data_IF_506507508833
#
_entry.id   IF_506507508833
#
_cell.length_a   1.000
_cell.length_b   1.000
_cell.length_c   1.000
_cell.angle_alpha   90.00
_cell.angle_beta   90.00
_cell.angle_gamma   90.00
#
_symmetry.space_group_name_H-M   'P 1'
#
loop_
_entity.id
_entity.type
_entity.pdbx_description
1 polymer ?
#
# COMPACT_ATOMS: atom_id res chain seq x y z
N UNK A 1 -8.01 4.07 14.78
CA UNK A 1 -6.27 3.74 15.95
C UNK A 1 -4.99 2.90 14.98
N UNK A 2 -4.20 4.06 15.65
CA UNK A 2 -3.14 3.94 14.76
C UNK A 2 -2.09 3.03 15.40
N UNK A 3 -1.00 2.39 15.12
CA UNK A 3 -0.13 1.65 15.54
C UNK A 3 0.71 2.42 17.58
N UNK A 4 0.72 3.81 17.33
CA UNK A 4 1.11 3.91 18.49
C UNK A 4 -0.14 4.14 19.91
N UNK A 5 -1.54 3.51 19.43
CA UNK A 5 -2.47 3.50 20.49
C UNK A 5 -3.47 4.81 20.12
N UNK A 6 -3.00 5.67 19.56
CA UNK A 6 -3.76 7.03 18.82
C UNK A 6 -4.84 6.85 18.64
N UNK A 7 -6.11 7.80 18.47
CA UNK A 7 -7.12 8.11 17.97
C UNK A 7 -7.09 8.97 16.72
N UNK A 8 -7.65 9.33 15.70
CA UNK A 8 -8.13 9.87 14.60
C UNK A 8 -9.97 10.11 14.36
N UNK A 9 -10.90 10.70 14.90
CA UNK A 9 -11.88 10.89 15.04
C UNK A 9 -12.53 11.07 13.41
N UNK A 10 -13.38 10.35 12.97
CA UNK A 10 -13.88 10.62 11.62
C UNK A 10 -15.48 10.67 11.57
N UNK A 11 -15.74 11.51 10.24
CA UNK A 11 -17.46 11.43 10.21
C UNK A 11 -17.88 10.37 9.59
N UNK A 12 -18.73 9.59 10.13
CA UNK A 12 -19.26 8.26 9.65
C UNK A 12 -19.30 8.81 8.34
N UNK A 13 -20.47 9.13 8.08
CA UNK A 13 -21.19 9.78 6.63
C UNK A 13 -20.05 10.11 5.83
N UNK A 14 -18.91 10.51 5.57
CA UNK A 14 -18.23 11.28 4.50
C UNK A 14 -17.31 10.09 4.35
N UNK A 15 -16.85 9.37 5.29
CA UNK A 15 -15.71 8.27 5.30
C UNK A 15 -16.90 6.47 4.41
N UNK A 16 -18.01 6.91 4.65
CA UNK A 16 -19.14 6.07 3.86
C UNK A 16 -18.94 5.79 2.22
N UNK A 17 -19.15 7.44 2.30
CA UNK A 17 -19.52 8.02 0.88
C UNK A 17 -18.01 7.58 -0.02
N UNK A 18 -16.95 7.68 0.28
CA UNK A 18 -15.28 7.63 0.20
C UNK A 18 -14.67 6.51 -0.02
N UNK A 19 -15.50 5.32 0.57
CA UNK A 19 -15.21 4.15 0.99
C UNK A 19 -16.29 3.06 0.90
N UNK A 20 -16.09 2.26 -0.07
CA UNK A 20 -16.85 0.54 -0.22
C UNK A 20 -16.80 -0.01 0.96
N UNK A 21 -15.66 -0.37 1.33
CA UNK A 21 -15.08 -0.89 2.88
C UNK A 21 -15.82 -0.44 4.07
N UNK A 22 -15.60 0.80 4.11
CA UNK A 22 -16.27 1.75 5.38
C UNK A 22 -17.83 1.58 5.39
N UNK A 23 -18.31 2.14 4.17
CA UNK A 23 -19.63 1.89 3.81
C UNK A 23 -20.27 0.67 4.11
N UNK A 24 -19.72 -0.49 3.59
CA UNK A 24 -20.51 -1.93 4.53
C UNK A 24 -20.12 -2.22 5.91
N UNK A 25 -18.91 -1.60 6.53
CA UNK A 25 -19.17 -2.16 7.33
C UNK A 25 -19.70 -1.07 8.49
N UNK A 26 -20.38 -0.09 7.91
CA UNK A 26 -21.51 0.77 9.28
C UNK A 26 -22.53 0.31 8.56
N UNK A 27 -23.16 -0.22 7.47
CA UNK A 27 -24.38 -0.76 6.99
C UNK A 27 -24.63 -1.80 7.78
N UNK A 28 -23.58 -2.59 8.31
CA UNK A 28 -23.17 -3.70 9.06
C UNK A 28 -23.55 -3.50 10.60
N UNK A 29 -22.86 -2.32 10.81
CA UNK A 29 -22.43 -2.03 12.15
C UNK A 29 -23.77 -1.51 12.32
N UNK A 30 -24.91 -0.44 11.84
CA UNK A 30 -26.15 -0.22 12.50
C UNK A 30 -27.22 -0.73 13.16
N UNK A 31 -26.74 -1.61 13.14
CA UNK A 31 -27.31 -3.08 14.01
C UNK A 31 -26.85 -3.10 15.58
N UNK A 32 -25.55 -2.12 15.99
CA UNK A 32 -25.07 -1.97 17.10
C UNK A 32 -24.67 -0.79 17.30
N UNK A 33 -25.73 0.11 18.40
CA UNK A 33 -25.71 1.84 18.64
C UNK A 33 -23.92 1.35 19.21
N UNK A 34 -22.98 2.55 19.10
CA UNK A 34 -21.75 2.98 19.68
C UNK A 34 -21.28 3.46 18.58
N UNK A 35 -19.55 4.04 18.84
CA UNK A 35 -18.69 4.63 18.66
C UNK A 35 -18.12 2.79 17.66
N UNK A 36 -17.55 2.78 16.32
CA UNK A 36 -16.95 2.12 15.25
C UNK A 36 -15.46 2.76 15.25
N UNK A 37 -14.62 1.38 15.59
CA UNK A 37 -13.25 2.05 16.05
C UNK A 37 -12.68 1.18 14.44
N UNK A 38 -11.60 1.43 13.98
CA UNK A 38 -10.72 0.52 12.58
C UNK A 38 -9.54 0.78 13.35
N UNK A 39 -8.85 -0.63 13.41
CA UNK A 39 -7.38 -0.59 13.74
C UNK A 39 -6.60 -0.35 12.63
N UNK A 40 -5.48 0.65 12.66
CA UNK A 40 -4.79 0.51 11.64
C UNK A 40 -3.55 0.18 11.75
N UNK A 41 -3.35 -1.36 11.80
CA UNK A 41 -2.06 -1.70 11.74
C UNK A 41 -1.10 -1.93 11.10
N UNK A 42 0.57 -1.40 11.93
CA UNK A 42 1.37 -1.15 11.16
C UNK A 42 1.81 0.08 10.58
N UNK A 43 0.64 0.61 10.55
CA UNK A 43 1.08 2.09 9.71
C UNK A 43 1.21 3.08 10.54
N UNK A 44 2.48 4.26 10.24
CA UNK A 44 2.76 5.35 11.27
C UNK A 44 1.48 6.19 11.14
N UNK A 45 1.43 7.13 12.20
CA UNK A 45 0.23 8.13 12.15
C UNK A 45 0.05 8.97 10.86
N UNK A 46 1.68 9.65 11.03
CA UNK A 46 1.14 10.62 9.71
C UNK A 46 1.10 10.15 8.52
N UNK A 47 1.14 9.17 7.79
CA UNK A 47 0.46 8.26 6.63
C UNK A 47 -0.82 8.08 6.89
N UNK A 48 -1.41 7.59 8.05
CA UNK A 48 -3.07 7.33 8.35
C UNK A 48 -3.19 9.31 8.37
N UNK A 49 -2.59 10.67 8.58
CA UNK A 49 -3.30 11.86 8.72
C UNK A 49 -3.25 12.00 7.55
N UNK A 50 -2.25 11.59 6.57
CA UNK A 50 -1.91 11.98 5.16
C UNK A 50 -3.09 11.05 4.04
N UNK A 51 -3.40 9.92 4.50
CA UNK A 51 -4.45 9.13 3.86
C UNK A 51 -6.21 9.45 4.23
N UNK A 52 -6.46 10.33 5.64
CA UNK A 52 -7.55 11.19 5.86
C UNK A 52 -7.79 12.42 5.31
N UNK A 53 -6.89 13.36 5.26
CA UNK A 53 -6.74 14.26 4.65
C UNK A 53 -7.41 13.95 2.76
N UNK A 54 -7.00 12.81 2.05
CA UNK A 54 -7.25 12.81 1.05
C UNK A 54 -8.57 12.32 0.99
N UNK A 55 -9.16 11.83 1.88
CA UNK A 55 -10.06 11.04 1.96
C UNK A 55 -11.18 11.93 2.17
N UNK A 56 -11.16 13.52 3.02
CA UNK A 56 -11.76 14.82 3.05
C UNK A 56 -11.39 15.79 2.37
N UNK A 57 -10.36 16.05 1.53
CA UNK A 57 -9.80 17.21 0.17
C UNK A 57 -10.00 16.50 -1.58
N UNK A 58 -9.71 15.28 -1.54
CA UNK A 58 -9.13 14.75 -2.73
C UNK A 58 -8.02 15.69 -2.95
N UNK A 59 -7.11 15.73 -2.31
CA UNK A 59 -5.82 16.36 -2.30
C UNK A 59 -4.86 15.64 -2.27
N UNK A 60 -3.64 15.31 -2.94
CA UNK A 60 -2.50 14.44 -3.06
C UNK A 60 -1.06 15.50 -2.35
N UNK A 61 -1.33 15.68 -1.29
CA UNK A 61 -0.44 16.35 -0.90
C UNK A 61 0.13 15.88 0.45
N UNK A 62 1.25 15.19 0.00
CA UNK A 62 1.92 13.82 0.92
C UNK A 62 3.51 13.87 0.81
N UNK A 63 4.18 13.05 1.54
CA UNK A 63 5.70 12.77 0.95
C UNK A 63 5.53 11.93 0.02
N UNK A 64 6.91 11.69 -1.14
CA UNK A 64 7.16 10.43 -1.49
C UNK A 64 6.65 8.79 -1.17
N UNK A 65 7.69 8.99 0.25
CA UNK A 65 7.93 8.02 1.17
C UNK A 65 6.48 7.67 1.73
N UNK A 66 5.66 8.04 1.66
CA UNK A 66 4.26 7.68 1.96
C UNK A 66 3.43 7.00 0.77
N UNK A 67 3.76 6.86 -0.57
CA UNK A 67 2.88 6.48 -1.85
C UNK A 67 2.81 5.08 -1.55
N UNK A 68 3.47 3.88 -1.47
CA UNK A 68 3.80 2.23 -1.06
C UNK A 68 2.31 2.37 -0.06
N UNK A 69 2.59 2.62 1.10
CA UNK A 69 1.40 2.41 1.88
C UNK A 69 0.20 3.20 1.65
N UNK A 70 0.09 4.12 1.16
CA UNK A 70 -0.98 4.97 0.36
C UNK A 70 -1.72 4.17 -0.40
N UNK A 71 -0.96 3.52 -1.52
CA UNK A 71 -1.64 2.96 -2.48
C UNK A 71 -1.89 1.53 -2.24
N UNK A 72 -1.39 0.66 -1.17
CA UNK A 72 -2.27 -0.15 -0.13
C UNK A 72 -3.54 -0.19 0.27
N UNK A 73 -3.56 0.85 1.22
CA UNK A 73 -4.66 1.67 1.94
C UNK A 73 -5.51 1.92 0.91
N UNK A 74 -5.15 2.70 -0.47
CA UNK A 74 -6.62 2.45 -1.30
C UNK A 74 -7.04 1.88 -1.21
N UNK A 75 -6.37 0.65 -1.90
CA UNK A 75 -7.08 -0.81 -2.41
C UNK A 75 -7.89 -1.27 -1.37
N UNK A 76 -6.84 -1.68 0.09
CA UNK A 76 -7.73 -2.12 1.62
C UNK A 76 -9.14 -1.35 1.49
N UNK A 77 -9.22 -0.36 1.97
CA UNK A 77 -10.32 0.61 2.31
C UNK A 77 -10.86 0.89 0.85
N UNK A 78 -10.87 0.25 -0.04
CA UNK A 78 -11.77 0.21 -1.28
C UNK A 78 -12.40 1.44 -1.48
N UNK A 79 -11.15 2.32 -1.78
CA UNK A 79 -12.08 3.95 -2.17
C UNK A 79 -12.58 4.14 -3.65
N UNK A 80 -13.25 5.11 -3.59
CA UNK A 80 -14.51 5.53 -4.94
C UNK A 80 -13.71 6.46 -5.63
N UNK A 81 -12.77 7.05 -5.09
CA UNK A 81 -12.15 7.52 -6.11
C UNK A 81 -10.64 6.88 -6.62
N UNK A 82 -9.97 6.49 -7.87
CA UNK A 82 -8.91 5.76 -7.73
C UNK A 82 -7.76 6.74 -8.00
N UNK A 83 -8.05 8.27 -7.51
CA UNK A 83 -6.69 9.26 -7.44
C UNK A 83 -5.85 9.12 -7.30
N UNK A 84 -5.98 8.80 -5.98
CA UNK A 84 -4.63 8.37 -4.40
C UNK A 84 -3.79 7.12 -5.04
N UNK A 85 -4.93 6.12 -5.85
CA UNK A 85 -4.43 4.82 -6.53
C UNK A 85 -3.20 5.28 -7.88
N UNK A 86 -3.49 6.00 -8.45
CA UNK A 86 -2.86 6.42 -9.56
C UNK A 86 -1.88 6.92 -9.40
N UNK A 87 -1.78 8.39 -8.25
CA UNK A 87 -0.88 9.13 -8.29
C UNK A 87 0.64 8.51 -6.61
N UNK A 88 -0.26 7.19 -6.53
CA UNK A 88 0.77 6.63 -5.70
C UNK A 88 1.29 5.95 -6.33
N UNK A 89 0.45 5.09 -7.49
CA UNK A 89 1.28 3.93 -8.69
C UNK A 89 2.21 5.03 -8.94
N UNK A 90 2.02 6.17 -9.57
CA UNK A 90 3.14 7.01 -10.44
C UNK A 90 4.76 7.51 -9.77
N UNK A 91 3.96 7.68 -8.73
CA UNK A 91 5.08 8.36 -7.56
C UNK A 91 6.51 6.49 -7.21
N UNK A 92 5.63 5.47 -6.78
CA UNK A 92 6.29 4.44 -7.20
C UNK A 92 7.34 4.23 -8.24
N UNK A 93 6.38 4.08 -9.53
CA UNK A 93 6.88 3.57 -10.33
C UNK A 93 8.45 4.88 -10.62
N UNK A 94 8.17 5.88 -10.30
CA UNK A 94 9.73 6.81 -10.46
C UNK A 94 10.37 7.01 -9.38
N UNK A 95 10.48 7.13 -8.40
CA UNK A 95 10.95 7.11 -7.18
C UNK A 95 11.21 6.65 -6.38
N UNK A 96 11.23 5.13 -6.57
CA UNK A 96 11.51 4.08 -5.47
C UNK A 96 12.98 4.30 -5.18
N UNK A 97 13.48 4.01 -3.95
CA UNK A 97 14.61 3.72 -3.98
C UNK A 97 15.09 2.18 -3.36
N UNK A 98 16.32 2.28 -4.13
CA UNK A 98 16.78 0.37 -4.37
C UNK A 98 15.66 -0.41 -3.04
N UNK A 99 15.63 0.17 -2.25
CA UNK A 99 15.87 -0.31 -0.34
C UNK A 99 14.36 -0.50 0.01
N UNK A 100 13.51 -0.16 -1.18
CA UNK A 100 11.87 0.13 -0.91
C UNK A 100 11.88 -0.74 -2.16
N UNK A 101 12.02 -1.13 -2.89
CA UNK A 101 11.57 -1.78 -4.13
C UNK A 101 11.10 -2.97 -3.60
N UNK A 102 11.58 -3.82 -2.58
CA UNK A 102 11.16 -5.28 -2.22
C UNK A 102 9.80 -5.07 -1.85
N UNK A 103 9.26 -4.07 -0.55
CA UNK A 103 8.88 -3.38 0.13
C UNK A 103 7.42 -3.65 -1.46
N UNK A 104 8.21 -2.55 -1.93
CA UNK A 104 6.99 -1.86 -2.94
C UNK A 104 6.57 -3.36 -3.87
N UNK A 105 7.19 -4.24 -4.12
CA UNK A 105 6.58 -5.38 -4.68
C UNK A 105 5.81 -6.83 -3.77
N UNK A 106 6.02 -6.50 -2.78
CA UNK A 106 5.09 -7.13 -1.89
C UNK A 106 3.69 -6.38 -1.66
N UNK A 107 3.74 -5.26 -1.50
CA UNK A 107 2.55 -4.42 -1.76
C UNK A 107 2.03 -4.69 -2.87
N UNK A 108 2.84 -4.87 -4.24
CA UNK A 108 1.96 -4.64 -5.28
C UNK A 108 1.31 -6.37 -5.27
N UNK A 109 1.84 -7.26 -4.62
CA UNK A 109 1.27 -8.67 -4.81
C UNK A 109 0.00 -8.71 -3.62
N UNK A 110 0.06 -8.17 -2.82
CA UNK A 110 -1.06 -7.74 -1.51
C UNK A 110 -2.26 -7.20 -2.23
N UNK A 111 -2.38 -6.10 -2.99
CA UNK A 111 -3.03 -5.47 -3.76
C UNK A 111 -3.29 -6.11 -5.32
N UNK A 112 -2.89 -7.38 -5.60
CA UNK A 112 -3.03 -7.90 -6.87
C UNK A 112 -2.80 -7.33 -8.15
N UNK A 113 -1.87 -6.24 -8.00
CA UNK A 113 -1.54 -5.49 -9.46
C UNK A 113 -0.25 -5.99 -9.92
N UNK A 114 -1.23 -6.61 -11.09
CA UNK A 114 0.01 -7.71 -11.34
C UNK A 114 0.90 -6.85 -12.64
N UNK A 115 0.82 -5.74 -13.20
CA UNK A 115 1.25 -4.65 -13.72
C UNK A 115 2.45 -4.00 -13.47
N UNK A 116 2.03 -3.79 -11.84
CA UNK A 116 2.92 -2.84 -11.01
C UNK A 116 4.34 -4.06 -10.16
N UNK A 117 3.59 -4.83 -10.50
CA UNK A 117 4.70 -6.39 -9.77
C UNK A 117 5.50 -7.00 -11.02
N UNK A 118 4.87 -6.67 -12.03
CA UNK A 118 5.74 -7.05 -12.88
C UNK A 118 6.74 -6.01 -13.34
N UNK A 119 6.21 -4.59 -13.24
CA UNK A 119 7.61 -3.80 -13.70
C UNK A 119 8.73 -3.69 -12.27
N UNK A 120 7.90 -3.96 -10.97
CA UNK A 120 8.98 -4.15 -9.41
C UNK A 120 9.86 -5.37 -10.00
N UNK A 121 9.26 -6.06 -10.25
CA UNK A 121 10.63 -7.33 -10.68
C UNK A 121 10.98 -6.71 -11.51
N UNK A 122 10.75 -6.70 -12.97
CA UNK A 122 11.96 -6.17 -14.23
C UNK A 122 12.79 -5.15 -13.60
N UNK A 123 12.42 -4.50 -12.81
CA UNK A 123 13.79 -3.33 -11.61
C UNK A 123 14.45 -3.94 -10.68
N UNK A 124 13.98 -5.51 -10.08
CA UNK A 124 14.52 -5.79 -9.26
C UNK A 124 15.97 -6.09 -10.07
N UNK A 125 15.52 -7.03 -10.77
CA UNK A 125 16.51 -8.03 -11.92
C UNK A 125 17.39 -7.10 -12.32
N UNK A 126 17.17 -5.96 -13.32
CA UNK A 126 18.49 -5.11 -13.85
C UNK A 126 18.91 -4.49 -12.79
N UNK A 127 18.70 -4.17 -11.41
CA UNK A 127 19.68 -3.66 -10.33
C UNK A 127 19.85 -5.17 -9.11
N UNK A 128 20.15 -6.46 -9.45
CA UNK A 128 19.83 -7.59 -8.88
C UNK A 128 21.31 -7.36 -7.94
N UNK A 129 22.34 -7.11 -8.50
CA UNK A 129 23.39 -7.01 -8.05
C UNK A 129 23.40 -6.30 -6.90
N UNK A 130 23.18 -5.14 -6.66
CA UNK A 130 22.71 -4.32 -5.10
C UNK A 130 21.70 -4.52 -4.33
N UNK A 131 20.21 -5.13 -5.15
CA UNK A 131 18.95 -5.87 -4.46
C UNK A 131 19.95 -7.17 -3.79
N UNK A 132 20.46 -8.10 -3.98
CA UNK A 132 21.09 -9.03 -3.69
C UNK A 132 21.48 -9.75 -2.33
N UNK A 133 22.49 -8.60 -2.39
CA UNK A 133 22.81 -7.91 -1.20
C UNK A 133 22.81 -7.27 0.12
N UNK A 134 20.97 -7.02 0.26
CA UNK A 134 20.45 -6.69 1.29
C UNK A 134 19.57 -7.73 1.76
N UNK A 135 20.15 -7.58 3.41
CA UNK A 135 19.55 -7.60 4.15
C UNK A 135 17.97 -8.18 4.28
N UNK A 136 17.50 -7.44 3.45
CA UNK A 136 15.70 -7.44 2.85
C UNK A 136 15.19 -8.96 2.07
N UNK A 137 16.45 -9.26 1.39
CA UNK A 137 16.35 -10.35 0.51
C UNK A 137 15.90 -11.72 1.76
N UNK A 138 16.49 -11.88 3.36
CA UNK A 138 15.85 -12.44 4.04
C UNK A 138 14.75 -12.01 4.56
N UNK A 139 13.80 -11.29 4.19
CA UNK A 139 12.63 -11.08 4.72
C UNK A 139 11.69 -11.86 4.14
N UNK A 140 12.28 -11.95 2.27
CA UNK A 140 11.26 -12.54 0.97
C UNK A 140 11.40 -14.03 1.39
N UNK A 141 11.77 -14.29 2.61
CA UNK A 141 11.48 -15.94 2.72
C UNK A 141 10.38 -16.18 3.62
N UNK A 142 9.64 -14.86 3.86
CA UNK A 142 8.34 -15.48 4.49
C UNK A 142 7.50 -15.44 3.13
N UNK A 143 8.03 -15.29 1.81
CA UNK A 143 7.26 -15.31 0.98
C UNK A 143 7.47 -15.62 -0.48
N UNK A 144 7.65 -17.26 -0.13
CA UNK A 144 8.52 -17.53 -1.48
C UNK A 144 7.99 -17.47 -3.04
N UNK A 145 6.92 -17.64 -2.84
CA UNK A 145 6.68 -16.94 -4.19
C UNK A 145 7.00 -15.39 -5.21
N UNK A 146 7.08 -14.48 -4.27
CA UNK A 146 7.89 -13.71 -4.61
C UNK A 146 9.18 -13.86 -5.08
N UNK A 147 10.00 -14.83 -4.23
CA UNK A 147 11.47 -15.33 -5.07
C UNK A 147 11.04 -16.39 -6.02
N UNK A 148 10.51 -16.66 -6.15
CA UNK A 148 10.47 -17.34 -7.83
C UNK A 148 10.11 -16.76 -8.62
N UNK A 149 9.12 -15.76 -8.24
CA UNK A 149 8.88 -14.52 -9.47
C UNK A 149 10.43 -14.24 -10.02
N UNK A 150 10.76 -13.47 -9.16
CA UNK A 150 12.07 -12.98 -9.23
C UNK A 150 13.43 -13.82 -10.14
N UNK A 151 13.43 -15.23 -9.07
CA UNK A 151 14.35 -16.41 -9.92
C UNK A 151 13.91 -16.69 -11.61
N UNK A 152 12.36 -16.55 -11.75
CA UNK A 152 12.34 -16.99 -13.10
C UNK A 152 12.43 -15.76 -14.05
N UNK A 153 12.29 -14.56 -13.46
CA UNK A 153 12.54 -13.48 -14.10
C UNK A 153 14.17 -12.94 -14.40
N UNK A 154 14.85 -12.90 -13.44
CA UNK A 154 16.24 -13.50 -13.69
C UNK A 154 16.42 -14.43 -14.47
N UNK A 155 15.97 -16.00 -14.62
CA UNK A 155 16.15 -16.64 -15.95
C UNK A 155 16.03 -16.04 -17.22
N UNK A 156 15.12 -15.77 -17.45
CA UNK A 156 14.96 -15.07 -18.58
C UNK A 156 15.86 -13.59 -19.26
N UNK A 157 15.87 -13.39 -18.50
CA UNK A 157 16.96 -11.95 -18.49
C UNK A 157 18.65 -12.87 -19.10
N UNK A 158 18.71 -13.69 -18.75
CA UNK A 158 20.16 -14.65 -18.68
C UNK A 158 20.04 -15.45 -20.01
N UNK A 159 19.26 -15.95 -20.87
CA UNK A 159 18.66 -16.21 -21.61
C UNK A 159 18.64 -15.84 -23.02
#
# INVERSE_FOLDING_TARGET
KCADGSTVPLHRCLVAVRSQYFREKFTAADAAVGDVYEEVLGVPRDIVDSFIKFVYSDEVDFPPHHAVTLLEMSKMYRLTSARLFEVCSKIVRIGLKQEEVLNAMEVADRIEDSELKEFLVQRIVAQFSGVGQSDKVKELQSTPRLITDILRALAISMS
#
